data_IF_569371605496
#
_entry.id   IF_569371605496
#
_cell.length_a   1.000
_cell.length_b   1.000
_cell.length_c   1.000
_cell.angle_alpha   90.00
_cell.angle_beta   90.00
_cell.angle_gamma   90.00
#
_symmetry.space_group_name_H-M   'P 1'
#
loop_
_entity.id
_entity.type
_entity.pdbx_description
1 polymer ?
#
# COMPACT_ATOMS: atom_id res chain seq x y z
N UNK A 1 -16.78 -2.64 8.68
CA UNK A 1 -15.69 -1.11 8.25
C UNK A 1 -15.08 -1.45 6.61
N UNK A 2 -14.85 0.09 6.59
CA UNK A 2 -14.67 0.41 4.86
C UNK A 2 -13.21 0.57 4.90
N UNK A 3 -12.44 -0.56 4.10
CA UNK A 3 -11.14 -0.49 4.56
C UNK A 3 -10.21 -0.44 3.32
N UNK A 4 -9.22 0.14 3.27
CA UNK A 4 -8.28 0.50 2.09
C UNK A 4 -6.89 0.02 2.11
N UNK A 5 -6.85 -0.88 1.39
CA UNK A 5 -5.57 -1.83 1.53
C UNK A 5 -4.57 -1.48 0.05
N UNK A 6 -3.74 -0.94 0.26
CA UNK A 6 -2.54 -0.79 -0.80
C UNK A 6 -1.51 -1.39 -0.95
N UNK A 7 -1.47 -2.93 -1.77
CA UNK A 7 -0.85 -3.49 -2.10
C UNK A 7 -1.52 -5.18 -2.12
N UNK A 8 -2.13 -4.94 -2.31
CA UNK A 8 -3.24 -6.36 -1.33
C UNK A 8 -3.25 -7.61 -2.18
N UNK A 9 -2.29 -7.05 -3.17
CA UNK A 9 -2.62 -8.36 -4.50
C UNK A 9 -1.28 -9.53 -4.15
N UNK A 10 -0.95 -9.29 -2.96
CA UNK A 10 0.22 -10.81 -2.76
C UNK A 10 0.89 -10.12 -0.68
N UNK A 11 1.04 -11.17 -1.00
CA UNK A 11 2.49 -11.49 0.81
C UNK A 11 1.00 -10.93 1.51
N UNK A 12 1.91 -10.12 2.45
CA UNK A 12 1.29 -9.49 3.75
C UNK A 12 -0.04 -8.64 3.63
N UNK A 13 -0.25 -8.16 2.18
CA UNK A 13 -1.41 -7.67 1.84
C UNK A 13 -2.86 -8.12 1.66
N UNK A 14 -2.06 -9.37 0.51
CA UNK A 14 -3.40 -10.92 0.20
C UNK A 14 -3.72 -11.32 1.34
N UNK A 15 -2.98 -11.59 2.31
CA UNK A 15 -3.44 -12.16 3.30
C UNK A 15 -4.44 -11.14 4.50
N UNK A 16 -3.75 -9.94 4.69
CA UNK A 16 -5.01 -9.43 5.33
C UNK A 16 -6.06 -9.38 4.82
N UNK A 17 -6.03 -9.24 3.01
CA UNK A 17 -7.44 -9.18 2.40
C UNK A 17 -8.03 -9.96 2.45
N UNK A 18 -7.65 -10.91 2.75
CA UNK A 18 -8.31 -12.35 2.36
C UNK A 18 -9.02 -12.65 4.35
N UNK A 19 -8.40 -12.27 5.34
CA UNK A 19 -8.82 -12.20 6.16
C UNK A 19 -10.02 -11.20 6.49
N UNK A 20 -10.32 -10.03 6.03
CA UNK A 20 -10.69 -8.93 6.26
C UNK A 20 -12.34 -8.81 5.19
N UNK A 21 -11.75 -9.95 4.00
CA UNK A 21 -12.73 -10.52 3.13
C UNK A 21 -14.11 -11.25 3.62
N UNK A 22 -13.58 -12.10 4.46
CA UNK A 22 -14.20 -13.43 5.33
C UNK A 22 -15.12 -12.63 6.39
N UNK A 23 -15.16 -11.49 6.86
CA UNK A 23 -15.83 -10.63 7.44
C UNK A 23 -16.46 -9.52 6.95
N UNK A 24 -18.03 -8.87 7.19
CA UNK A 24 -18.77 -7.98 6.82
C UNK A 24 -17.85 -6.74 6.25
N UNK A 25 -16.74 -6.22 5.62
CA UNK A 25 -16.29 -5.34 5.22
C UNK A 25 -16.52 -5.24 3.96
N UNK A 26 -16.41 -3.51 3.88
CA UNK A 26 -16.20 -2.89 2.46
C UNK A 26 -14.69 -2.63 1.87
N UNK A 27 -13.92 -3.26 1.41
CA UNK A 27 -12.88 -3.28 0.70
C UNK A 27 -12.63 -2.65 -0.75
N UNK A 28 -11.58 -1.78 -0.73
CA UNK A 28 -10.83 -1.03 -1.30
C UNK A 28 -9.22 -1.78 -1.56
N UNK A 29 -8.67 -2.57 -2.74
CA UNK A 29 -7.87 -3.09 -3.21
C UNK A 29 -7.00 -2.16 -3.93
N UNK A 30 -5.80 -1.65 -3.73
CA UNK A 30 -5.27 -1.30 -4.94
C UNK A 30 -3.59 -2.01 -5.10
N UNK A 31 -3.23 -1.94 -6.52
CA UNK A 31 -2.16 -2.78 -6.79
C UNK A 31 -2.17 -2.39 -8.18
N UNK A 32 -0.74 -2.96 -8.85
CA UNK A 32 -0.63 -3.09 -10.26
C UNK A 32 -1.15 -4.04 -11.57
N UNK A 33 -1.03 -5.14 -11.11
CA UNK A 33 -1.62 -6.14 -11.27
C UNK A 33 -3.15 -6.18 -11.47
N UNK A 34 -3.41 -5.94 -12.75
CA UNK A 34 -5.29 -5.87 -12.74
C UNK A 34 -6.01 -7.25 -12.95
N UNK A 35 -4.91 -8.24 -13.57
CA UNK A 35 -5.57 -9.44 -13.46
C UNK A 35 -5.48 -10.07 -11.98
N UNK A 36 -4.78 -10.17 -11.26
CA UNK A 36 -5.07 -10.42 -9.53
C UNK A 36 -5.72 -9.77 -8.91
N UNK A 37 -6.06 -8.60 -9.50
CA UNK A 37 -7.11 -7.83 -8.63
C UNK A 37 -8.46 -7.94 -9.23
N UNK A 38 -8.62 -8.50 -10.31
CA UNK A 38 -9.96 -9.37 -10.91
C UNK A 38 -9.88 -10.82 -10.33
N UNK A 39 -9.38 -11.10 -10.20
CA UNK A 39 -9.20 -12.30 -9.38
C UNK A 39 -9.64 -12.56 -7.90
N UNK A 40 -8.95 -11.27 -6.84
CA UNK A 40 -9.84 -11.23 -6.08
C UNK A 40 -11.12 -11.18 -6.16
N UNK A 41 -11.62 -9.78 -6.88
CA UNK A 41 -13.13 -9.41 -7.20
C UNK A 41 -13.83 -10.64 -7.62
N UNK A 42 -13.12 -12.13 -8.37
CA UNK A 42 -14.02 -12.95 -8.36
C UNK A 42 -14.58 -13.88 -7.44
N UNK A 43 -13.42 -14.10 -6.67
CA UNK A 43 -13.18 -15.15 -6.01
C UNK A 43 -14.04 -14.96 -4.57
N UNK A 44 -14.09 -13.76 -4.21
CA UNK A 44 -14.99 -13.30 -3.20
C UNK A 44 -16.07 -12.13 -3.10
N UNK A 45 -17.30 -13.45 -2.41
CA UNK A 45 -18.34 -12.68 -2.29
C UNK A 45 -19.00 -11.44 -1.64
N UNK A 46 -17.81 -10.94 -0.97
CA UNK A 46 -17.90 -9.08 -0.05
C UNK A 46 -17.69 -8.10 -1.31
N UNK A 47 -17.08 -8.71 -3.00
CA UNK A 47 -16.96 -8.19 -4.40
C UNK A 47 -16.08 -6.90 -3.83
N UNK A 48 -14.71 -7.23 -3.15
CA UNK A 48 -13.89 -5.79 -3.36
C UNK A 48 -14.09 -4.74 -4.25
N UNK A 49 -13.47 -3.65 -4.10
CA UNK A 49 -13.37 -2.34 -5.08
C UNK A 49 -11.76 -2.29 -5.62
N UNK A 50 -11.77 -3.29 -6.56
CA UNK A 50 -10.47 -3.13 -7.27
C UNK A 50 -9.94 -1.72 -8.16
N UNK A 51 -8.75 -1.32 -7.64
CA UNK A 51 -8.82 -0.17 -8.23
C UNK A 51 -6.79 -0.05 -8.81
N UNK A 52 -7.08 0.19 -10.03
CA UNK A 52 -5.23 -0.19 -10.53
C UNK A 52 -4.78 1.33 -10.08
N UNK A 53 -3.49 1.07 -9.94
CA UNK A 53 -2.50 1.83 -9.57
C UNK A 53 -1.14 1.43 -9.11
N UNK A 54 -0.39 2.49 -9.57
CA UNK A 54 1.08 2.24 -9.51
C UNK A 54 1.55 3.16 -8.21
N UNK A 55 1.93 2.89 -6.49
CA UNK A 55 2.09 3.94 -6.17
C UNK A 55 3.01 5.05 -6.23
N UNK A 56 4.29 4.60 -7.14
CA UNK A 56 5.07 5.20 -7.90
C UNK A 56 4.75 6.24 -8.72
N UNK A 57 3.69 6.21 -9.10
CA UNK A 57 2.60 7.15 -10.15
C UNK A 57 1.69 7.53 -9.22
N UNK A 58 2.29 9.15 -8.47
CA UNK A 58 1.48 9.77 -8.26
C UNK A 58 0.34 10.21 -8.58
N UNK A 59 -0.06 10.54 -9.41
CA UNK A 59 -1.76 10.76 -10.01
C UNK A 59 -2.12 9.63 -10.30
N UNK A 60 -1.93 8.63 -10.57
CA UNK A 60 -2.51 7.44 -10.75
C UNK A 60 -2.95 6.93 -8.84
N UNK A 61 -1.99 7.01 -7.98
CA UNK A 61 -2.18 6.54 -6.81
C UNK A 61 -3.62 7.54 -5.99
N UNK A 62 -3.01 9.22 -6.36
CA UNK A 62 -4.64 10.21 -6.17
C UNK A 62 -5.36 9.93 -6.59
N UNK A 63 -5.86 9.69 -7.61
CA UNK A 63 -7.01 9.32 -8.69
C UNK A 63 -7.51 8.15 -7.53
N UNK A 64 -6.87 6.65 -7.57
CA UNK A 64 -7.55 5.57 -6.69
C UNK A 64 -7.61 6.19 -5.44
N UNK A 65 -6.99 6.54 -4.72
CA UNK A 65 -7.40 7.11 -3.35
C UNK A 65 -8.97 7.84 -3.35
N UNK A 66 -8.61 8.43 -4.36
CA UNK A 66 -9.88 9.64 -4.48
C UNK A 66 -11.02 8.95 -4.60
N UNK A 67 -10.83 7.81 -6.21
CA UNK A 67 -12.34 7.35 -6.08
C UNK A 67 -13.11 6.18 -5.29
N UNK A 68 -12.05 5.79 -4.24
CA UNK A 68 -12.38 4.86 -3.05
C UNK A 68 -12.62 5.39 -2.48
N UNK A 69 -12.51 6.87 -1.92
CA UNK A 69 -12.58 7.21 -0.52
C UNK A 69 -14.81 7.74 -1.15
N UNK A 70 -14.25 8.32 -2.53
CA UNK A 70 -15.73 8.83 -3.00
C UNK A 70 -16.68 7.57 -3.08
N UNK A 71 -16.56 6.42 -3.22
CA UNK A 71 -17.35 5.22 -3.64
C UNK A 71 -17.91 5.18 -2.17
N UNK A 72 -16.59 4.82 -0.99
CA UNK A 72 -16.72 4.57 -0.01
C UNK A 72 -17.83 5.46 1.32
N UNK A 73 -17.44 6.82 0.56
CA UNK A 73 -18.41 7.63 1.89
C UNK A 73 -17.24 8.04 2.76
N UNK A 74 -16.81 7.11 3.22
CA UNK A 74 -15.68 7.02 4.67
C UNK A 74 -14.80 5.77 4.25
N UNK A 75 -13.89 6.23 5.10
CA UNK A 75 -12.44 5.03 5.43
C UNK A 75 -12.05 5.00 6.56
N UNK A 76 -12.37 3.62 7.28
CA UNK A 76 -12.06 3.32 8.59
C UNK A 76 -10.91 3.23 8.95
N UNK A 77 -10.46 2.59 8.12
CA UNK A 77 -8.54 1.74 8.03
C UNK A 77 -8.52 1.55 6.54
N UNK A 78 -6.76 2.48 6.72
CA UNK A 78 -5.72 2.28 5.47
C UNK A 78 -4.72 1.57 5.86
N UNK A 79 -4.48 0.63 5.08
CA UNK A 79 -3.09 -0.53 5.13
C UNK A 79 -2.51 -0.38 4.37
N UNK A 80 -0.72 0.02 4.50
CA UNK A 80 -0.14 0.39 3.45
C UNK A 80 1.05 -0.90 3.10
N UNK A 81 0.90 -1.74 2.44
CA UNK A 81 1.29 -2.80 2.50
C UNK A 81 2.58 -2.97 0.98
N UNK A 82 1.96 -1.87 0.69
CA UNK A 82 3.48 -1.83 -0.66
C UNK A 82 4.41 -1.64 -0.10
N UNK A 83 5.62 -2.54 -0.95
CA UNK A 83 6.84 -2.41 -0.65
C UNK A 83 7.68 -3.07 -1.88
N UNK A 84 9.03 -2.60 -1.76
CA UNK A 84 9.71 -3.46 -2.91
C UNK A 84 11.04 -3.05 -2.44
N UNK A 85 11.57 -4.28 -2.83
CA UNK A 85 13.34 -3.86 -2.78
C UNK A 85 14.47 -5.20 -3.17
N UNK A 86 15.51 -4.85 -3.63
CA UNK A 86 16.48 -5.45 -4.75
C UNK A 86 17.71 -5.73 -4.29
N UNK A 87 18.23 -6.97 -4.14
CA UNK A 87 19.34 -7.28 -3.88
C UNK A 87 20.19 -5.97 -4.74
N UNK A 88 21.06 -5.55 -3.66
CA UNK A 88 22.23 -4.32 -4.92
C UNK A 88 23.53 -4.25 -4.30
N UNK A 89 24.55 -5.63 -4.40
CA UNK A 89 25.58 -5.49 -4.10
C UNK A 89 26.94 -4.82 -4.11
N UNK A 90 26.41 -3.69 -5.65
CA UNK A 90 27.17 -3.26 -6.64
C UNK A 90 27.18 -2.22 -6.59
N UNK A 91 25.69 -1.43 -5.49
CA UNK A 91 25.33 0.22 -5.53
C UNK A 91 25.24 0.44 -6.73
N UNK A 92 24.40 0.05 -7.45
CA UNK A 92 23.79 0.54 -8.90
C UNK A 92 22.33 1.49 -8.76
N UNK A 93 22.63 2.41 -9.05
CA UNK A 93 21.78 3.58 -8.73
C UNK A 93 20.06 3.15 -9.40
N UNK A 94 20.29 2.54 -10.72
CA UNK A 94 18.92 2.18 -10.88
C UNK A 94 18.30 0.95 -10.89
N UNK A 95 19.12 0.14 -9.77
CA UNK A 95 18.40 -1.22 -9.00
C UNK A 95 17.57 -0.22 -7.92
N UNK A 96 18.16 0.79 -6.78
CA UNK A 96 17.73 1.21 -6.26
C UNK A 96 16.82 2.25 -6.22
N UNK A 97 16.67 2.81 -7.04
CA UNK A 97 15.75 4.25 -7.84
C UNK A 97 14.40 3.09 -7.35
N UNK A 98 13.81 2.59 -7.62
CA UNK A 98 12.79 2.07 -8.08
C UNK A 98 12.12 1.70 -6.44
N UNK A 99 13.35 1.31 -5.57
CA UNK A 99 12.55 1.16 -4.43
C UNK A 99 12.85 2.36 -3.47
N UNK A 100 13.37 2.99 -3.73
CA UNK A 100 13.29 4.34 -3.10
C UNK A 100 11.63 5.56 -3.59
N UNK A 101 11.39 5.26 -5.05
CA UNK A 101 10.25 5.79 -5.56
C UNK A 101 8.87 5.13 -4.98
N UNK A 102 9.28 3.55 -5.01
CA UNK A 102 7.92 3.01 -4.10
C UNK A 102 8.04 3.51 -2.71
N UNK A 103 9.04 3.29 -1.85
CA UNK A 103 8.85 3.22 -0.51
C UNK A 103 8.52 4.33 0.12
N UNK A 104 9.27 5.41 -0.58
CA UNK A 104 9.16 7.03 -0.24
C UNK A 104 8.63 7.76 -0.76
N UNK A 105 8.53 8.09 -2.06
CA UNK A 105 8.16 8.65 -2.40
C UNK A 105 6.68 8.59 -2.85
N UNK A 106 5.94 7.30 -3.17
CA UNK A 106 4.91 7.18 -3.04
C UNK A 106 4.31 6.82 -2.29
N UNK A 107 4.84 6.14 -1.26
CA UNK A 107 4.26 5.57 0.16
C UNK A 107 4.00 6.82 0.92
N UNK A 108 4.92 7.87 1.24
CA UNK A 108 4.67 9.26 1.85
C UNK A 108 3.28 10.01 1.21
N UNK A 109 3.64 10.07 -0.23
CA UNK A 109 2.23 10.96 -0.55
C UNK A 109 1.15 9.74 -0.09
N UNK A 110 0.83 8.59 -0.30
CA UNK A 110 -0.84 8.15 0.00
C UNK A 110 -0.65 8.50 1.83
N UNK A 111 0.25 8.15 2.74
CA UNK A 111 0.28 8.46 3.55
C UNK A 111 -0.10 9.88 4.27
N UNK A 112 0.00 11.03 3.74
CA UNK A 112 -0.03 12.27 3.45
C UNK A 112 -2.05 12.42 3.56
N UNK A 113 -2.04 11.74 2.20
CA UNK A 113 -3.58 11.92 1.07
C UNK A 113 -4.35 10.78 2.71
N UNK A 114 -3.93 9.91 2.67
CA UNK A 114 -4.86 9.47 3.85
C UNK A 114 -5.16 10.16 5.51
N UNK A 115 -3.88 10.51 5.87
CA UNK A 115 -3.78 11.73 7.04
C UNK A 115 -4.80 12.75 6.73
N UNK A 116 -4.90 13.55 5.86
CA UNK A 116 -5.91 14.33 5.78
C UNK A 116 -7.65 13.93 5.40
N UNK A 117 -7.24 13.00 5.06
CA UNK A 117 -8.62 11.91 4.91
C UNK A 117 -9.37 11.99 6.00
N UNK A 118 -8.44 11.17 7.21
CA UNK A 118 -8.81 11.41 8.21
C UNK A 118 -9.00 12.04 9.24
N UNK A 119 -8.61 13.12 9.46
CA UNK A 119 -8.44 14.64 9.95
C UNK A 119 -9.76 15.28 9.17
N UNK A 120 -10.14 14.96 8.32
CA UNK A 120 -11.87 15.65 7.68
C UNK A 120 -12.44 14.88 8.53
N UNK A 121 -12.55 13.54 8.50
CA UNK A 121 -13.43 12.33 8.74
C UNK A 121 -13.47 12.44 10.61
N UNK A 122 -12.06 13.54 11.53
CA UNK A 122 -12.41 13.58 12.30
C UNK A 122 -11.96 12.33 13.36
N UNK A 123 -11.61 10.84 12.51
CA UNK A 123 -11.83 9.78 12.73
C UNK A 123 -11.07 8.90 11.81
N UNK A 124 -9.91 7.60 12.57
CA UNK A 124 -9.85 6.84 11.39
C UNK A 124 -8.63 6.30 12.07
N UNK A 125 -7.72 5.05 11.01
CA UNK A 125 -6.96 4.65 11.66
C UNK A 125 -5.85 3.94 10.51
N UNK A 126 -4.53 4.58 10.31
CA UNK A 126 -3.59 4.76 10.00
C UNK A 126 -2.52 3.25 10.04
N UNK A 127 -2.53 2.54 8.96
CA UNK A 127 -1.28 1.30 9.49
C UNK A 127 -0.63 0.86 8.84
N UNK A 128 0.90 1.24 8.54
CA UNK A 128 1.88 0.55 7.90
C UNK A 128 2.82 -0.14 8.57
N UNK A 129 3.09 -1.56 7.19
CA UNK A 129 3.57 -2.23 7.05
C UNK A 129 5.08 -1.97 6.80
N UNK A 130 6.01 -2.38 8.16
CA UNK A 130 7.33 -1.68 7.91
C UNK A 130 8.26 -3.00 7.48
N UNK A 131 9.23 -2.89 8.26
CA UNK A 131 10.52 -4.10 8.36
C UNK A 131 11.48 -3.89 9.52
N UNK A 132 12.01 -5.40 9.87
CA UNK A 132 13.08 -5.76 10.82
C UNK A 132 14.15 -4.84 9.98
N UNK A 133 14.19 -4.82 9.24
CA UNK A 133 15.61 -4.19 8.39
C UNK A 133 15.70 -2.75 8.09
N UNK A 134 14.71 -2.22 8.60
CA UNK A 134 14.81 -0.62 8.61
C UNK A 134 15.56 -0.40 10.85
N UNK A 135 15.31 -1.19 11.00
CA UNK A 135 15.70 -1.46 12.67
C UNK A 135 17.70 -1.58 12.75
N UNK A 136 17.94 -2.50 11.64
CA UNK A 136 19.50 -2.73 11.04
C UNK A 136 19.44 -2.93 10.05
N UNK A 137 20.42 -2.25 9.19
CA UNK A 137 20.79 -2.05 7.76
C UNK A 137 21.50 -3.34 7.14
N UNK A 138 20.70 -3.59 5.59
CA UNK A 138 20.87 -5.61 5.32
C UNK A 138 21.85 -4.62 3.90
N UNK A 139 23.26 -5.06 4.39
CA UNK A 139 24.56 -4.75 3.06
C UNK A 139 24.08 -5.41 1.72
N UNK A 140 23.18 -6.32 2.09
CA UNK A 140 22.85 -6.67 0.20
C UNK A 140 21.77 -5.88 -0.32
N UNK A 141 21.05 -4.70 0.39
CA UNK A 141 19.63 -4.13 0.29
C UNK A 141 19.67 -3.23 1.10
N UNK A 142 20.76 -2.16 0.42
CA UNK A 142 21.04 -0.83 1.32
C UNK A 142 19.55 -0.19 1.17
N UNK A 143 19.00 0.56 0.16
CA UNK A 143 18.29 1.40 -0.35
C UNK A 143 16.63 0.79 0.23
N UNK A 144 16.70 -0.79 0.51
CA UNK A 144 15.78 -1.23 1.28
C UNK A 144 15.76 -0.81 2.74
N UNK A 145 16.51 -0.99 3.35
CA UNK A 145 16.96 -0.93 4.73
C UNK A 145 16.64 0.50 5.03
N UNK A 146 17.52 1.52 4.37
CA UNK A 146 16.97 2.24 4.65
C UNK A 146 15.77 3.44 4.47
N UNK A 147 15.11 2.78 3.52
CA UNK A 147 13.43 3.21 3.32
C UNK A 147 12.77 3.05 4.08
N UNK A 148 12.90 1.55 5.05
CA UNK A 148 12.28 1.11 5.92
C UNK A 148 12.38 1.26 7.41
N UNK A 149 13.47 2.34 7.43
CA UNK A 149 13.99 3.00 8.38
C UNK A 149 13.22 4.39 8.29
N UNK A 150 13.26 4.69 7.34
CA UNK A 150 12.52 6.42 6.70
C UNK A 150 10.84 5.85 7.34
N UNK A 151 10.31 4.71 7.00
CA UNK A 151 8.75 4.71 7.26
C UNK A 151 8.67 3.95 8.70
N UNK A 152 9.39 3.84 9.67
CA UNK A 152 9.86 3.77 11.27
C UNK A 152 9.85 5.00 11.90
N UNK A 153 10.47 6.29 11.26
CA UNK A 153 10.63 7.48 12.24
C UNK A 153 9.74 8.41 11.90
#
# INVERSE_FOLDING_TARGET
MNIVIIGAISGIGKSLFEKYANENNRIGIIGRRVHLLDELYQKYSSKPLPTKADISNLEEIEQAINALHKEMEYIDLAIMCSGTGNINATLDYDVERPTIDTNIVGWTFAIDMFYHIFEQQSNGHLVAITSASGLRGEPMAPAYSATKAYQIN
#
